data_IF_516806179043
#
_entry.id   IF_516806179043
#
_cell.length_a   1.000
_cell.length_b   1.000
_cell.length_c   1.000
_cell.angle_alpha   90.00
_cell.angle_beta   90.00
_cell.angle_gamma   90.00
#
_symmetry.space_group_name_H-M   'P 1'
#
loop_
_entity.id
_entity.type
_entity.pdbx_description
1 polymer ?
#
# COMPACT_ATOMS: atom_id res chain seq x y z
N UNK A 1 8.78 -96.47 34.70
CA UNK A 1 9.51 -95.65 35.93
C UNK A 1 9.47 -94.25 35.18
N UNK A 2 9.13 -93.22 35.63
CA UNK A 2 8.62 -91.80 35.59
C UNK A 2 8.18 -91.43 34.15
N UNK A 3 7.16 -90.78 34.70
CA UNK A 3 6.16 -89.54 34.80
C UNK A 3 6.13 -88.71 33.78
N UNK A 4 4.98 -88.05 33.76
CA UNK A 4 4.10 -87.17 34.10
C UNK A 4 4.48 -86.10 33.14
N UNK A 5 4.04 -85.29 32.37
CA UNK A 5 2.93 -84.38 32.22
C UNK A 5 3.57 -82.75 31.87
N UNK A 6 2.60 -81.90 31.15
CA UNK A 6 1.41 -81.20 31.28
C UNK A 6 1.38 -80.58 30.33
N UNK A 7 -0.01 -80.42 29.54
CA UNK A 7 -1.11 -79.06 29.35
C UNK A 7 -0.59 -78.10 28.54
N UNK A 8 -0.87 -78.09 27.15
CA UNK A 8 -2.55 -78.34 26.56
C UNK A 8 -2.87 -76.50 26.32
N UNK A 9 -3.51 -76.76 25.46
CA UNK A 9 -4.46 -75.44 24.80
C UNK A 9 -3.75 -74.10 23.95
N UNK A 10 -3.43 -74.27 22.67
CA UNK A 10 -5.10 -74.41 21.58
C UNK A 10 -5.14 -72.89 21.14
N UNK A 11 -5.48 -72.41 20.18
CA UNK A 11 -5.82 -71.31 19.22
C UNK A 11 -4.98 -70.61 18.07
N UNK A 12 -5.37 -71.23 16.98
CA UNK A 12 -6.14 -70.82 15.82
C UNK A 12 -5.11 -69.87 14.95
N UNK A 13 -5.01 -70.57 13.64
CA UNK A 13 -5.34 -69.77 11.96
C UNK A 13 -4.92 -68.40 12.08
N UNK A 14 -3.81 -68.17 11.17
CA UNK A 14 -4.57 -67.04 9.80
C UNK A 14 -3.22 -67.48 8.86
N UNK A 15 -3.72 -67.87 7.49
CA UNK A 15 -3.03 -67.80 6.60
C UNK A 15 -3.64 -66.75 5.40
N UNK A 16 -2.81 -66.06 4.97
CA UNK A 16 -2.90 -65.03 3.45
C UNK A 16 -3.11 -63.27 3.45
N UNK A 17 -2.69 -62.78 3.02
CA UNK A 17 -2.96 -61.83 2.36
C UNK A 17 -1.62 -60.37 1.52
N UNK A 18 -0.68 -60.54 0.61
CA UNK A 18 -0.35 -60.00 0.22
C UNK A 18 -0.88 -58.93 -0.89
N UNK A 19 -1.20 -57.73 -0.36
CA UNK A 19 -2.31 -56.78 -1.17
C UNK A 19 -0.61 -55.56 -0.98
N UNK A 20 0.00 -55.59 -2.61
CA UNK A 20 0.40 -54.21 -3.05
C UNK A 20 0.61 -52.98 -2.50
N UNK A 21 1.82 -52.44 -2.05
CA UNK A 21 2.03 -51.12 -1.97
C UNK A 21 2.10 -50.18 -2.99
N UNK A 22 0.82 -49.48 -3.21
CA UNK A 22 0.94 -48.03 -4.11
C UNK A 22 1.30 -47.24 -3.04
N UNK A 23 2.43 -47.20 -3.15
CA UNK A 23 3.21 -46.02 -2.51
C UNK A 23 3.22 -44.68 -3.34
N UNK A 24 1.95 -43.68 -3.06
CA UNK A 24 1.59 -42.76 -3.69
C UNK A 24 2.57 -41.57 -3.10
N UNK A 25 3.36 -41.08 -3.94
CA UNK A 25 4.22 -39.94 -4.06
C UNK A 25 2.87 -39.12 -2.93
N UNK A 26 3.10 -38.94 -1.84
CA UNK A 26 2.87 -37.75 -1.48
C UNK A 26 3.79 -36.64 -1.06
N UNK A 27 4.00 -35.47 -2.23
CA UNK A 27 4.74 -34.72 -2.44
C UNK A 27 4.88 -33.19 -0.98
N UNK A 28 5.71 -33.74 0.18
CA UNK A 28 6.31 -33.66 1.19
C UNK A 28 5.68 -31.65 0.67
N UNK A 29 4.49 -31.39 1.14
CA UNK A 29 4.74 -29.91 1.60
C UNK A 29 5.09 -29.30 2.68
N UNK A 30 6.46 -28.98 2.69
CA UNK A 30 7.30 -27.90 3.14
C UNK A 30 6.42 -26.48 3.20
N UNK A 31 5.46 -26.65 4.74
CA UNK A 31 4.95 -25.18 4.81
C UNK A 31 5.96 -24.66 5.43
N UNK A 32 6.56 -24.05 4.68
CA UNK A 32 7.83 -22.70 5.04
C UNK A 32 6.84 -21.99 6.08
N UNK A 33 5.80 -21.65 6.06
CA UNK A 33 5.30 -20.54 6.91
C UNK A 33 4.83 -21.44 8.21
N UNK A 34 4.40 -21.06 9.44
CA UNK A 34 3.90 -21.27 10.59
C UNK A 34 2.81 -20.50 10.21
N UNK A 35 1.62 -21.14 10.28
CA UNK A 35 0.16 -20.12 10.74
C UNK A 35 0.19 -19.19 11.44
N UNK A 36 -0.30 -17.94 11.26
CA UNK A 36 -0.11 -16.47 11.96
C UNK A 36 1.16 -16.22 12.33
N UNK A 37 2.65 -16.53 12.27
CA UNK A 37 3.61 -15.56 12.11
C UNK A 37 3.93 -15.61 10.75
N UNK A 38 4.76 -13.97 10.69
CA UNK A 38 5.44 -13.24 10.08
C UNK A 38 6.62 -13.35 9.60
N UNK A 39 7.19 -12.96 8.22
CA UNK A 39 8.32 -13.52 8.16
C UNK A 39 9.06 -12.56 6.99
N UNK A 40 10.54 -11.94 7.43
CA UNK A 40 10.95 -11.29 6.24
C UNK A 40 12.04 -11.97 5.41
N UNK A 41 11.65 -11.85 4.22
CA UNK A 41 11.79 -12.12 2.97
C UNK A 41 13.82 -12.24 3.15
N UNK A 42 14.43 -13.50 2.56
CA UNK A 42 16.29 -13.47 2.77
C UNK A 42 16.47 -13.60 1.57
N UNK A 43 15.41 -13.50 0.34
CA UNK A 43 15.75 -14.00 -1.30
C UNK A 43 15.85 -15.37 -1.43
N UNK A 44 15.96 -16.48 -0.29
CA UNK A 44 16.16 -17.69 -0.52
C UNK A 44 14.78 -17.98 -0.17
N UNK A 45 13.90 -18.08 1.20
CA UNK A 45 12.85 -18.16 1.07
C UNK A 45 11.58 -17.58 1.19
N UNK A 46 11.87 -16.61 0.36
CA UNK A 46 10.78 -15.22 0.49
C UNK A 46 11.53 -14.26 -0.56
N UNK A 47 10.76 -13.29 -1.27
CA UNK A 47 11.31 -12.90 -1.95
C UNK A 47 11.97 -11.45 -1.27
N UNK A 48 13.46 -11.49 -1.18
CA UNK A 48 14.02 -10.14 -0.48
C UNK A 48 13.23 -8.84 -0.09
N UNK A 49 12.89 -8.17 0.94
CA UNK A 49 12.93 -6.62 1.29
C UNK A 49 11.08 -7.01 1.03
N UNK A 50 10.53 -8.10 1.47
CA UNK A 50 9.41 -8.44 1.94
C UNK A 50 8.88 -8.61 3.03
N UNK A 51 7.61 -8.54 3.34
CA UNK A 51 7.44 -9.64 4.73
C UNK A 51 6.37 -10.42 4.34
N UNK A 52 5.85 -11.68 4.99
CA UNK A 52 5.11 -12.66 4.62
C UNK A 52 4.32 -11.92 5.61
N UNK A 53 2.50 -11.79 5.15
CA UNK A 53 1.20 -11.70 5.85
C UNK A 53 0.75 -13.08 5.74
N UNK A 54 0.53 -13.21 6.83
CA UNK A 54 -0.07 -14.75 6.89
C UNK A 54 -1.85 -14.85 6.79
N UNK A 55 -2.69 -15.44 6.34
CA UNK A 55 -3.64 -15.47 6.04
C UNK A 55 -4.75 -15.42 7.04
N UNK A 56 -5.69 -14.82 7.08
CA UNK A 56 -6.59 -14.11 8.25
C UNK A 56 -7.31 -13.36 7.78
N UNK A 57 -8.38 -13.49 9.15
CA UNK A 57 -9.72 -12.35 9.00
C UNK A 57 -9.34 -11.19 9.88
N UNK A 58 -9.95 -10.34 9.42
CA UNK A 58 -9.88 -8.58 10.16
C UNK A 58 -11.13 -8.06 10.01
N UNK A 59 -11.55 -7.29 10.80
CA UNK A 59 -12.59 -5.85 10.87
C UNK A 59 -11.64 -4.64 10.05
N UNK A 60 -11.96 -4.94 8.58
CA UNK A 60 -11.81 -3.39 7.67
C UNK A 60 -12.40 -2.41 8.10
N UNK A 61 -11.66 -1.29 7.92
CA UNK A 61 -12.53 -0.17 8.08
C UNK A 61 -12.86 0.21 9.75
N UNK A 62 -13.63 1.10 10.30
CA UNK A 62 -13.15 1.71 11.72
C UNK A 62 -14.39 2.40 11.93
N UNK A 63 -15.61 1.76 13.26
CA UNK A 63 -16.61 2.41 13.44
C UNK A 63 -16.07 3.59 14.69
N UNK A 64 -14.44 4.00 14.83
CA UNK A 64 -14.40 4.88 15.82
C UNK A 64 -14.91 6.21 15.49
N UNK A 65 -15.26 7.25 16.55
CA UNK A 65 -15.53 8.36 16.29
C UNK A 65 -15.22 9.35 15.69
N UNK A 66 -13.64 9.32 15.52
CA UNK A 66 -12.65 9.65 14.11
C UNK A 66 -12.71 9.33 12.79
N UNK A 67 -13.41 8.13 12.59
CA UNK A 67 -13.10 7.40 11.51
C UNK A 67 -15.09 8.11 10.54
N UNK A 68 -14.14 8.80 9.47
CA UNK A 68 -15.10 9.57 8.02
C UNK A 68 -16.42 8.83 7.80
N UNK A 69 -17.03 9.23 7.50
CA UNK A 69 -18.23 7.84 6.36
C UNK A 69 -17.71 6.94 5.96
N UNK A 70 -16.82 7.28 4.78
CA UNK A 70 -16.47 6.60 3.53
C UNK A 70 -15.25 5.73 4.16
N UNK A 71 -14.69 5.19 5.39
CA UNK A 71 -13.92 4.44 6.51
C UNK A 71 -14.93 3.50 7.14
N UNK A 72 -16.75 3.72 7.01
CA UNK A 72 -17.54 2.67 7.90
C UNK A 72 -18.56 2.22 6.60
N UNK A 73 -19.03 1.32 7.46
CA UNK A 73 -18.90 0.60 8.68
C UNK A 73 -17.60 -0.25 8.87
N UNK A 74 -17.02 -0.76 10.15
CA UNK A 74 -15.93 -1.54 9.87
C UNK A 74 -16.93 -2.81 9.45
N UNK A 75 -16.53 -4.37 9.15
CA UNK A 75 -16.71 -5.16 8.28
C UNK A 75 -15.71 -6.56 8.47
N UNK A 76 -15.91 -7.36 8.23
CA UNK A 76 -15.71 -8.76 7.71
C UNK A 76 -14.92 -8.91 6.59
N UNK A 77 -13.12 -9.14 6.78
CA UNK A 77 -13.13 -9.33 4.95
C UNK A 77 -12.04 -10.29 5.74
N UNK A 78 -11.65 -11.90 4.74
CA UNK A 78 -10.81 -12.30 4.94
C UNK A 78 -9.40 -12.39 3.91
N UNK A 79 -8.79 -12.45 3.85
CA UNK A 79 -7.13 -12.17 3.02
C UNK A 79 -6.63 -13.59 3.90
N UNK A 80 -6.33 -14.37 2.00
CA UNK A 80 -5.45 -15.12 1.54
C UNK A 80 -4.21 -14.77 1.92
N UNK A 81 -2.66 -15.44 2.24
CA UNK A 81 -1.46 -15.24 2.69
C UNK A 81 -0.70 -14.54 1.11
N UNK A 82 0.23 -13.46 1.86
CA UNK A 82 0.59 -12.48 0.69
C UNK A 82 1.96 -12.08 1.04
N UNK A 83 3.58 -11.32 -0.07
CA UNK A 83 4.13 -10.61 -0.09
C UNK A 83 3.82 -9.30 0.41
N UNK A 84 4.11 -8.83 1.00
CA UNK A 84 4.09 -7.13 0.54
C UNK A 84 5.67 -6.67 1.08
N UNK A 85 6.41 -5.47 0.19
CA UNK A 85 7.05 -4.79 0.32
C UNK A 85 7.26 -4.36 2.20
N UNK A 86 8.34 -4.11 2.68
CA UNK A 86 8.82 -3.71 3.92
C UNK A 86 8.56 -2.28 4.58
N UNK A 87 8.68 -1.52 3.08
CA UNK A 87 8.79 -0.35 2.72
C UNK A 87 8.25 0.17 1.62
N UNK A 88 8.12 1.66 1.40
CA UNK A 88 7.92 2.08 0.29
C UNK A 88 8.93 2.15 -0.79
N UNK A 89 8.51 1.78 -1.92
CA UNK A 89 9.92 2.12 -3.55
C UNK A 89 10.24 3.15 -3.26
N UNK A 90 11.65 3.07 -3.40
CA UNK A 90 12.65 4.26 -3.30
C UNK A 90 13.06 4.61 -4.14
N UNK A 91 13.34 5.89 -4.09
CA UNK A 91 13.96 6.78 -5.61
C UNK A 91 15.13 5.76 -6.14
N UNK A 92 16.48 5.28 -5.45
CA UNK A 92 16.64 4.12 -6.28
C UNK A 92 16.31 3.02 -6.46
N UNK A 93 15.61 2.47 -6.07
CA UNK A 93 14.42 1.65 -6.98
C UNK A 93 13.37 1.90 -8.39
N UNK A 94 13.40 3.10 -8.10
CA UNK A 94 12.52 3.43 -9.29
C UNK A 94 13.62 4.13 -10.51
N UNK A 95 14.54 4.58 -9.44
CA UNK A 95 15.44 4.79 -10.85
C UNK A 95 16.15 3.84 -11.82
N UNK A 96 16.16 2.59 -11.39
CA UNK A 96 16.90 1.10 -11.86
C UNK A 96 15.46 0.76 -12.61
N UNK A 97 14.51 0.93 -12.50
CA UNK A 97 13.26 1.01 -13.54
C UNK A 97 13.20 1.52 -14.35
N UNK A 98 13.50 3.31 -14.87
CA UNK A 98 13.76 3.81 -15.51
C UNK A 98 14.95 3.61 -16.53
N UNK A 99 16.26 3.11 -15.64
CA UNK A 99 17.35 3.31 -16.20
C UNK A 99 17.22 1.99 -17.18
N UNK A 100 16.28 1.10 -16.43
CA UNK A 100 16.34 -0.51 -17.44
C UNK A 100 15.38 -0.66 -18.91
N UNK A 101 14.72 0.61 -18.90
CA UNK A 101 13.29 0.43 -19.30
C UNK A 101 13.16 1.60 -20.44
N UNK A 102 13.57 2.82 -19.99
CA UNK A 102 13.73 4.31 -20.59
C UNK A 102 12.45 4.55 -20.20
N UNK A 103 11.51 4.19 -19.05
CA UNK A 103 10.33 4.52 -18.78
C UNK A 103 10.10 5.92 -18.73
N UNK A 104 9.46 7.13 -19.08
CA UNK A 104 9.21 8.37 -18.84
C UNK A 104 7.65 8.65 -18.20
N UNK A 105 7.85 8.84 -17.19
CA UNK A 105 6.42 9.57 -15.97
C UNK A 105 5.19 9.74 -17.07
N UNK A 106 4.21 9.70 -16.38
CA UNK A 106 3.22 11.21 -16.71
C UNK A 106 3.15 11.80 -16.06
N UNK A 107 4.25 12.67 -15.41
CA UNK A 107 5.07 14.31 -14.91
C UNK A 107 5.50 14.61 -16.23
N UNK A 108 6.33 13.77 -16.54
CA UNK A 108 7.31 13.90 -17.83
C UNK A 108 6.63 14.47 -19.24
N UNK A 109 5.56 13.69 -19.60
CA UNK A 109 4.52 14.00 -20.59
C UNK A 109 3.72 15.16 -20.43
N UNK A 110 3.70 15.51 -21.78
CA UNK A 110 2.66 16.31 -22.15
C UNK A 110 1.09 15.72 -21.79
N UNK A 111 0.59 16.85 -20.93
CA UNK A 111 -1.11 16.30 -20.53
C UNK A 111 -1.86 15.81 -21.51
N UNK A 112 -2.40 15.30 -21.48
CA UNK A 112 -3.95 14.53 -22.65
C UNK A 112 -5.01 15.23 -22.12
N UNK A 113 -5.91 16.40 -22.68
CA UNK A 113 -6.82 17.05 -22.66
C UNK A 113 -8.37 15.94 -22.56
N UNK A 114 -8.16 14.56 -22.98
CA UNK A 114 -9.12 14.01 -23.26
C UNK A 114 -9.05 13.04 -21.59
N UNK A 115 -7.60 13.61 -21.12
CA UNK A 115 -7.79 12.55 -19.76
C UNK A 115 -8.07 13.47 -18.74
N UNK A 116 -7.56 14.71 -19.02
CA UNK A 116 -7.28 15.75 -17.65
C UNK A 116 -9.16 16.28 -17.58
N UNK A 117 -9.81 16.05 -18.65
CA UNK A 117 -11.69 16.49 -18.60
C UNK A 117 -12.24 15.79 -18.21
N UNK A 118 -11.71 14.47 -17.88
CA UNK A 118 -12.98 13.84 -16.73
C UNK A 118 -12.59 13.91 -15.58
N UNK A 119 -11.57 14.67 -15.14
CA UNK A 119 -11.61 15.44 -13.94
C UNK A 119 -11.97 17.03 -13.28
N UNK A 120 -12.58 17.10 -14.86
CA UNK A 120 -12.77 18.42 -14.67
C UNK A 120 -14.31 18.57 -14.34
N UNK A 121 -15.18 20.03 -14.02
CA UNK A 121 -16.59 20.28 -14.15
C UNK A 121 -16.86 20.07 -15.30
N UNK A 122 -18.11 19.61 -15.32
CA UNK A 122 -18.58 19.36 -16.83
C UNK A 122 -18.59 20.66 -17.34
N UNK A 123 -18.51 20.61 -18.61
CA UNK A 123 -18.74 22.22 -19.49
C UNK A 123 -17.35 22.91 -19.09
N UNK A 124 -16.06 22.39 -18.77
CA UNK A 124 -15.03 23.41 -18.73
C UNK A 124 -14.40 23.38 -19.73
N UNK A 125 -13.98 24.06 -20.47
CA UNK A 125 -13.26 24.56 -21.88
C UNK A 125 -12.13 23.85 -21.59
N UNK A 126 -11.53 23.67 -23.00
CA UNK A 126 -10.09 22.73 -23.17
C UNK A 126 -9.20 23.86 -22.95
N UNK A 127 -8.17 24.38 -21.70
CA UNK A 127 -7.40 25.48 -21.91
C UNK A 127 -6.81 25.55 -22.83
N UNK A 128 -5.97 26.46 -22.87
CA UNK A 128 -4.55 26.38 -24.59
C UNK A 128 -3.68 25.94 -24.15
N UNK A 129 -3.51 25.03 -25.71
CA UNK A 129 -2.20 23.79 -25.39
C UNK A 129 -0.65 24.41 -25.11
N UNK A 130 -0.73 25.62 -24.93
CA UNK A 130 0.43 26.22 -24.14
C UNK A 130 0.37 25.95 -22.79
N UNK A 131 -0.77 25.83 -22.11
CA UNK A 131 -0.93 25.51 -20.78
C UNK A 131 -0.78 24.17 -20.51
N UNK A 132 -0.64 22.79 -21.38
CA UNK A 132 -0.52 21.68 -21.26
C UNK A 132 0.57 21.51 -21.58
N UNK A 133 1.77 21.54 -20.08
CA UNK A 133 3.26 21.31 -20.47
C UNK A 133 3.35 20.01 -18.87
N UNK A 134 4.40 19.27 -19.47
CA UNK A 134 5.27 18.18 -18.10
C UNK A 134 5.42 18.89 -16.61
N UNK A 135 4.94 18.57 -15.96
CA UNK A 135 4.89 18.89 -14.69
C UNK A 135 4.16 17.69 -13.32
N UNK A 136 3.77 18.66 -12.66
CA UNK A 136 3.22 17.66 -11.00
C UNK A 136 2.91 19.15 -10.01
N UNK A 137 1.89 17.86 -9.27
CA UNK A 137 1.24 18.77 -8.18
C UNK A 137 2.18 19.18 -6.66
N UNK A 138 2.56 19.85 -6.77
CA UNK A 138 3.33 20.49 -5.31
C UNK A 138 3.20 21.08 -4.55
N UNK A 139 3.23 20.77 -3.25
CA UNK A 139 3.14 21.41 -2.07
C UNK A 139 4.08 22.53 -1.92
N UNK A 140 3.65 24.06 -2.05
CA UNK A 140 4.37 25.25 -1.97
C UNK A 140 4.04 25.70 -0.42
N UNK A 141 3.29 25.27 0.81
CA UNK A 141 2.85 25.52 1.88
C UNK A 141 2.30 27.47 1.74
N UNK A 142 2.03 28.19 2.79
CA UNK A 142 1.94 29.57 2.39
C UNK A 142 2.20 30.11 3.78
N UNK A 143 2.90 31.36 3.48
CA UNK A 143 3.27 32.69 4.50
C UNK A 143 2.61 32.86 5.89
N UNK A 144 1.46 32.66 5.58
CA UNK A 144 0.60 33.24 6.63
C UNK A 144 -0.61 31.87 6.76
N UNK A 145 -1.72 31.17 7.93
CA UNK A 145 -2.59 30.87 8.23
C UNK A 145 -3.74 31.35 7.37
N UNK A 146 -3.90 30.05 6.34
CA UNK A 146 -4.96 30.58 5.48
C UNK A 146 -6.54 29.60 5.10
N UNK A 147 -7.19 29.56 4.65
CA UNK A 147 -8.91 28.32 4.94
C UNK A 147 -7.83 27.18 4.43
N UNK A 148 -8.86 26.72 5.62
CA UNK A 148 -8.30 25.25 5.23
C UNK A 148 -9.22 24.14 4.29
N UNK A 149 -10.30 25.39 3.96
CA UNK A 149 -11.73 24.68 2.72
C UNK A 149 -11.00 24.92 0.82
N UNK A 150 -9.87 25.49 0.72
CA UNK A 150 -9.02 26.17 -0.56
C UNK A 150 -7.86 25.80 -0.75
N UNK A 151 -7.85 24.63 -1.05
CA UNK A 151 -6.22 24.19 -1.05
C UNK A 151 -5.19 24.00 -2.11
N UNK A 152 -5.95 25.39 -2.85
CA UNK A 152 -4.92 26.18 -4.29
C UNK A 152 -4.46 26.59 -3.69
N UNK A 153 -4.56 27.35 -2.13
CA UNK A 153 -3.48 28.18 -1.47
C UNK A 153 -2.33 28.16 -1.49
N UNK A 154 -2.20 26.41 -1.19
CA UNK A 154 -0.82 25.35 -0.55
C UNK A 154 -0.35 24.58 -1.86
N UNK A 155 -1.53 23.83 -2.89
CA UNK A 155 -1.13 23.64 -3.93
C UNK A 155 -0.60 24.10 -5.06
N UNK A 156 0.26 23.99 -6.03
CA UNK A 156 0.79 23.92 -7.35
C UNK A 156 0.62 23.45 -8.25
N UNK A 157 0.53 23.58 -9.87
CA UNK A 157 1.14 22.66 -10.49
C UNK A 157 2.31 23.39 -11.05
N UNK A 158 3.55 22.84 -11.24
CA UNK A 158 4.67 23.17 -11.06
C UNK A 158 5.00 22.83 -12.19
N UNK A 159 5.58 23.25 -13.72
CA UNK A 159 5.71 22.93 -14.69
C UNK A 159 7.67 22.19 -14.60
N UNK A 160 8.11 21.23 -14.92
CA UNK A 160 8.87 20.52 -14.71
C UNK A 160 9.00 19.95 -13.21
N UNK A 161 7.82 19.88 -12.66
CA UNK A 161 8.39 18.98 -11.67
C UNK A 161 7.93 17.29 -12.53
N UNK A 162 8.96 16.53 -11.20
CA UNK A 162 8.87 15.01 -11.59
C UNK A 162 9.49 14.52 -10.38
N UNK A 163 9.71 13.26 -11.06
CA UNK A 163 10.20 12.28 -9.76
C UNK A 163 11.77 12.58 -9.47
N UNK A 164 12.57 12.69 -10.73
CA UNK A 164 13.78 13.52 -10.07
C UNK A 164 13.68 14.90 -9.58
N UNK A 165 12.58 15.60 -10.08
CA UNK A 165 13.01 17.26 -9.64
C UNK A 165 11.65 17.34 -8.81
N UNK A 166 11.33 16.85 -7.59
CA UNK A 166 10.08 16.90 -7.07
C UNK A 166 9.25 18.00 -6.16
N UNK A 167 10.17 18.98 -6.44
CA UNK A 167 9.56 20.19 -6.05
C UNK A 167 9.34 21.55 -7.26
N UNK A 168 9.86 20.85 -8.66
CA UNK A 168 10.38 21.99 -9.66
C UNK A 168 11.66 21.60 -10.40
N UNK A 169 11.69 22.66 -11.72
CA UNK A 169 13.02 22.45 -12.32
C UNK A 169 14.56 22.56 -11.36
N UNK A 170 14.54 23.58 -10.60
CA UNK A 170 15.19 23.58 -9.31
C UNK A 170 16.10 23.02 -8.56
N UNK A 171 15.05 21.79 -8.26
CA UNK A 171 15.00 20.67 -7.30
C UNK A 171 15.85 19.61 -7.53
N UNK A 172 15.92 18.09 -6.81
CA UNK A 172 16.60 17.46 -7.26
C UNK A 172 16.60 16.42 -6.03
N UNK A 173 16.92 14.86 -6.00
CA UNK A 173 16.62 13.79 -5.45
C UNK A 173 17.81 13.73 -5.00
N UNK A 174 19.30 14.65 -5.11
CA UNK A 174 20.72 14.19 -4.89
C UNK A 174 20.50 13.47 -3.14
N UNK A 175 21.57 12.79 -3.20
CA UNK A 175 21.30 12.24 -1.82
C UNK A 175 20.08 11.72 -1.05
N UNK A 176 19.18 11.77 -1.58
CA UNK A 176 17.62 10.99 -1.36
C UNK A 176 17.51 9.36 -1.95
N UNK A 177 18.43 9.05 -2.23
CA UNK A 177 18.28 7.59 -2.85
C UNK A 177 17.35 6.08 -2.19
N UNK A 178 17.45 6.46 -0.82
CA UNK A 178 16.73 5.93 0.66
C UNK A 178 15.43 6.71 0.73
N UNK A 179 15.24 7.81 0.12
CA UNK A 179 13.56 8.35 0.31
C UNK A 179 12.51 7.78 -0.59
N UNK A 180 11.22 7.61 -0.53
CA UNK A 180 10.38 6.97 -1.03
C UNK A 180 10.39 7.87 -2.21
N UNK A 181 9.95 7.28 -3.79
CA UNK A 181 9.77 7.84 -5.09
C UNK A 181 8.32 8.38 -5.01
N UNK A 182 8.52 9.86 -5.00
CA UNK A 182 6.79 10.77 -5.40
C UNK A 182 7.35 10.76 -6.51
N UNK A 183 5.56 12.20 -6.91
CA UNK A 183 5.25 12.66 -8.26
C UNK A 183 5.11 11.37 -9.20
N UNK A 184 5.06 10.44 -8.81
CA UNK A 184 4.77 8.69 -9.61
C UNK A 184 2.82 9.46 -9.60
N UNK A 185 2.26 8.82 -10.72
CA UNK A 185 0.87 8.67 -10.90
C UNK A 185 0.28 7.34 -10.82
N UNK A 186 -0.44 6.31 -10.36
CA UNK A 186 -1.08 5.14 -10.74
C UNK A 186 -0.81 4.59 -11.88
N UNK A 187 -0.72 5.09 -12.60
CA UNK A 187 -0.20 4.47 -13.87
C UNK A 187 1.85 4.18 -14.01
N UNK A 188 2.23 4.85 -13.20
CA UNK A 188 3.89 4.93 -13.17
C UNK A 188 4.27 3.70 -12.61
N UNK A 189 3.30 3.54 -10.86
CA UNK A 189 3.30 2.82 -10.04
C UNK A 189 2.81 1.10 -10.63
N UNK A 190 1.78 1.44 -11.29
CA UNK A 190 1.15 -0.14 -12.70
C UNK A 190 2.78 -0.61 -13.26
N UNK A 191 3.22 0.28 -13.84
CA UNK A 191 4.47 -0.02 -14.96
C UNK A 191 5.50 -0.11 -14.03
N UNK A 192 5.73 0.40 -13.09
CA UNK A 192 6.97 -0.11 -12.05
C UNK A 192 6.82 -1.58 -11.43
N UNK A 193 5.38 -1.68 -11.05
CA UNK A 193 4.72 -3.17 -10.41
C UNK A 193 5.24 -4.56 -11.72
N UNK A 194 4.59 -3.80 -12.61
CA UNK A 194 4.69 -5.19 -13.91
C UNK A 194 6.06 -5.44 -13.80
N UNK A 195 7.06 -4.53 -13.99
CA UNK A 195 8.48 -4.56 -14.17
C UNK A 195 8.76 -5.31 -13.34
N UNK A 196 8.76 -4.76 -12.07
CA UNK A 196 9.23 -5.72 -10.86
C UNK A 196 8.57 -7.23 -10.68
N UNK A 197 7.54 -7.41 -11.44
CA UNK A 197 6.95 -8.69 -11.20
C UNK A 197 6.34 -9.11 -10.25
N UNK A 198 5.73 -7.78 -9.75
CA UNK A 198 4.92 -7.54 -8.72
C UNK A 198 3.54 -7.11 -9.13
N UNK A 199 2.60 -6.48 -8.00
CA UNK A 199 1.50 -5.88 -8.10
C UNK A 199 1.36 -4.54 -7.26
N UNK A 200 0.65 -3.82 -7.47
CA UNK A 200 -0.22 -3.15 -6.20
C UNK A 200 -1.00 -3.57 -5.19
N UNK A 201 -0.44 -3.16 -3.70
CA UNK A 201 -1.82 -3.51 -2.81
C UNK A 201 -3.22 -3.82 -3.26
N UNK A 202 -3.92 -4.74 -3.35
CA UNK A 202 -5.38 -4.25 -2.62
C UNK A 202 -5.93 -3.41 -1.18
N UNK A 203 -6.73 -2.43 -1.37
CA UNK A 203 -6.93 -1.72 -0.21
C UNK A 203 -7.30 -2.55 0.99
N UNK A 204 -7.41 -3.30 0.58
CA UNK A 204 -7.64 -4.57 2.11
C UNK A 204 -6.37 -5.20 2.35
N UNK A 205 -5.75 -5.64 1.24
CA UNK A 205 -4.28 -6.45 1.57
C UNK A 205 -3.40 -4.91 2.49
N UNK A 206 -3.83 -4.03 2.23
CA UNK A 206 -2.51 -2.91 2.75
C UNK A 206 -3.01 -2.76 4.18
N UNK A 207 -4.43 -2.33 4.09
CA UNK A 207 -5.25 -2.30 5.58
C UNK A 207 -4.66 -3.42 6.52
N UNK A 208 -5.33 -4.77 6.19
CA UNK A 208 -4.75 -5.55 6.87
C UNK A 208 -3.10 -5.55 7.65
N UNK A 209 -2.50 -5.27 6.30
CA UNK A 209 -0.96 -5.35 6.61
C UNK A 209 -0.87 -4.06 7.78
N UNK A 210 -1.36 -3.24 7.46
CA UNK A 210 -1.07 -1.57 8.18
C UNK A 210 -1.18 -1.79 9.51
N UNK A 211 -2.61 -2.53 9.84
CA UNK A 211 -2.75 -3.15 11.26
C UNK A 211 -1.46 -3.60 11.86
N UNK A 212 -0.55 -4.83 11.29
CA UNK A 212 0.42 -5.18 12.34
C UNK A 212 -0.18 -6.48 13.14
N UNK A 213 -0.71 -7.30 12.80
CA UNK A 213 -1.49 -7.85 13.95
C UNK A 213 -2.30 -7.19 15.24
N UNK A 214 -2.87 -5.86 14.49
CA UNK A 214 -3.61 -5.60 16.09
C UNK A 214 -4.87 -5.41 15.15
N UNK A 215 -5.92 -5.54 16.51
CA UNK A 215 -7.18 -5.51 15.87
C UNK A 215 -7.79 -4.60 16.70
N UNK A 216 -8.40 -3.63 15.49
CA UNK A 216 -9.54 -2.18 15.60
C UNK A 216 -8.38 -1.00 15.72
N UNK A 217 -7.22 -1.15 16.50
CA UNK A 217 -6.20 -0.09 16.63
C UNK A 217 -5.95 1.30 15.60
N UNK A 218 -6.37 2.34 16.02
CA UNK A 218 -6.27 3.29 15.96
C UNK A 218 -5.06 3.70 14.74
N UNK A 219 -3.85 3.24 15.06
CA UNK A 219 -2.79 3.75 14.40
C UNK A 219 -1.89 2.08 14.03
N UNK A 220 -1.13 2.25 13.17
CA UNK A 220 -0.34 0.85 12.77
C UNK A 220 0.79 0.35 14.18
N UNK A 221 0.71 1.42 14.89
CA UNK A 221 1.54 1.13 16.32
C UNK A 221 1.13 0.60 17.78
N UNK A 222 -0.69 0.93 17.33
CA UNK A 222 -1.35 1.12 18.57
C UNK A 222 -2.75 2.03 18.69
N UNK A 223 -3.41 2.59 19.63
CA UNK A 223 -3.86 3.93 20.09
C UNK A 223 -3.18 4.98 20.47
N UNK A 224 -2.55 5.54 21.38
CA UNK A 224 -1.40 6.42 21.57
C UNK A 224 -1.20 6.66 20.60
N UNK A 225 -0.74 7.87 19.99
CA UNK A 225 -0.34 8.83 18.65
C UNK A 225 0.89 8.57 19.03
N UNK A 226 1.65 9.21 19.99
CA UNK A 226 3.00 9.14 20.38
C UNK A 226 3.65 8.34 21.60
N UNK A 227 3.08 7.12 21.72
CA UNK A 227 3.44 6.17 22.95
C UNK A 227 5.12 6.70 23.38
N UNK A 228 5.03 6.66 24.63
CA UNK A 228 6.07 7.15 25.41
C UNK A 228 6.82 8.68 24.50
N UNK A 229 6.00 9.55 23.96
CA UNK A 229 6.65 10.67 23.59
C UNK A 229 7.58 10.31 22.56
N UNK A 230 7.29 9.56 21.70
CA UNK A 230 8.64 8.96 20.60
C UNK A 230 7.82 9.34 19.41
N UNK A 231 7.98 10.06 18.24
CA UNK A 231 7.43 10.13 17.12
C UNK A 231 7.72 8.82 16.31
N UNK A 232 6.27 8.53 16.19
CA UNK A 232 6.14 7.21 15.39
C UNK A 232 5.95 7.26 13.77
N UNK A 233 5.84 8.36 13.08
CA UNK A 233 5.43 8.87 11.47
C UNK A 233 6.11 10.00 11.24
N UNK A 234 6.54 10.34 9.76
CA UNK A 234 6.59 11.53 9.28
C UNK A 234 5.27 12.10 9.19
N UNK A 235 4.72 12.83 9.86
CA UNK A 235 3.59 13.82 9.51
C UNK A 235 3.81 14.95 9.65
N UNK A 236 3.00 16.15 9.81
CA UNK A 236 3.25 17.69 9.81
C UNK A 236 3.32 17.84 11.46
N UNK A 237 3.90 18.62 11.74
CA UNK A 237 4.23 18.37 13.38
C UNK A 237 4.28 19.77 14.04
N UNK A 238 2.74 19.42 14.28
CA UNK A 238 1.77 20.56 15.56
C UNK A 238 2.47 20.72 16.65
N UNK A 239 3.19 20.02 16.99
CA UNK A 239 4.05 20.72 18.02
C UNK A 239 5.34 21.57 18.20
N UNK A 240 5.08 22.27 16.61
CA UNK A 240 6.29 23.35 16.77
C UNK A 240 5.71 24.43 16.10
N UNK A 241 4.41 25.00 17.05
CA UNK A 241 3.71 26.28 17.24
C UNK A 241 3.40 26.38 15.70
N UNK A 242 3.53 25.75 14.57
CA UNK A 242 3.58 26.34 13.39
C UNK A 242 2.33 25.52 12.85
N UNK A 243 1.03 26.49 12.53
CA UNK A 243 -0.29 25.69 11.76
C UNK A 243 -0.02 25.10 10.25
N UNK A 244 -0.32 23.83 10.02
CA UNK A 244 -0.32 23.70 8.24
C UNK A 244 -1.41 24.87 7.48
N UNK A 245 -0.90 25.61 6.66
CA UNK A 245 0.19 24.77 5.74
C UNK A 245 1.25 25.83 5.81
N UNK A 246 1.39 26.39 7.61
CA UNK A 246 1.86 27.77 6.96
C UNK A 246 3.90 26.93 7.07
N UNK A 247 4.73 27.76 5.82
CA UNK A 247 5.82 27.72 6.05
C UNK A 247 6.62 29.01 5.95
N UNK A 248 7.31 29.40 7.10
CA UNK A 248 8.00 30.59 6.79
C UNK A 248 9.21 31.29 7.03
N UNK A 249 10.05 29.85 7.35
CA UNK A 249 11.53 29.76 7.34
C UNK A 249 11.87 28.17 6.79
N UNK A 250 13.13 28.14 7.19
CA UNK A 250 13.81 27.31 6.76
C UNK A 250 14.39 26.09 7.57
N UNK A 251 13.60 26.32 8.96
CA UNK A 251 13.49 25.31 10.01
C UNK A 251 12.54 24.58 9.95
N UNK A 252 11.51 25.09 9.24
CA UNK A 252 10.24 24.15 8.71
C UNK A 252 10.51 23.40 7.61
N UNK A 253 11.01 21.86 8.29
CA UNK A 253 11.37 20.84 7.50
C UNK A 253 10.07 20.22 6.55
N UNK A 254 9.39 20.36 5.88
CA UNK A 254 8.58 20.01 4.77
C UNK A 254 9.12 18.53 3.81
N UNK A 255 8.83 17.52 3.96
CA UNK A 255 9.07 16.77 3.13
C UNK A 255 9.39 14.89 3.14
N UNK A 256 9.24 14.29 2.60
CA UNK A 256 9.87 13.02 3.14
C UNK A 256 10.79 12.99 3.38
N UNK A 257 10.80 11.72 4.30
CA UNK A 257 12.13 10.89 5.10
C UNK A 257 12.61 9.71 4.50
N UNK A 258 13.95 9.43 4.95
CA UNK A 258 14.37 7.50 4.07
C UNK A 258 13.23 7.07 4.87
N UNK A 259 12.87 6.33 3.76
CA UNK A 259 12.32 4.81 4.30
C UNK A 259 13.18 4.26 5.59
N UNK A 260 11.90 3.34 6.19
CA UNK A 260 12.72 2.74 7.73
C UNK A 260 13.37 3.66 8.75
N UNK A 261 12.60 4.85 8.34
CA UNK A 261 13.50 5.93 9.70
C UNK A 261 12.51 5.41 11.29
N UNK A 262 11.62 5.38 11.08
CA UNK A 262 10.31 5.26 12.07
C UNK A 262 10.30 3.31 12.26
N UNK A 263 9.92 3.27 13.69
CA UNK A 263 9.51 1.63 14.09
C UNK A 263 8.84 1.25 13.62
N UNK A 264 8.93 -0.47 12.93
CA UNK A 264 7.71 -0.61 12.48
C UNK A 264 7.09 -1.50 12.90
N UNK A 265 5.87 -1.51 12.37
CA UNK A 265 4.63 -2.14 13.04
C UNK A 265 4.93 -3.83 13.32
N UNK A 266 3.73 -4.27 13.69
CA UNK A 266 3.87 -5.99 14.25
C UNK A 266 4.38 -6.70 12.92
N UNK A 267 4.25 -6.17 11.94
CA UNK A 267 4.67 -7.31 10.54
C UNK A 267 5.55 -6.78 10.35
N UNK A 268 6.56 -6.08 11.27
CA UNK A 268 7.65 -5.41 10.42
C UNK A 268 7.72 -4.75 9.10
N UNK A 269 6.59 -3.78 8.76
CA UNK A 269 6.60 -2.69 7.49
C UNK A 269 6.61 -1.61 8.18
N UNK A 270 7.18 -0.50 7.53
CA UNK A 270 7.41 1.08 7.59
C UNK A 270 6.56 1.36 7.33
N UNK A 271 6.78 2.65 7.55
CA UNK A 271 6.37 3.63 7.22
C UNK A 271 4.36 3.66 6.23
N UNK A 272 3.98 2.66 7.60
CA UNK A 272 2.68 2.13 7.14
C UNK A 272 1.72 3.65 7.42
N UNK A 273 2.02 4.68 8.20
CA UNK A 273 1.52 5.98 8.92
C UNK A 273 2.18 6.82 8.23
N UNK A 274 2.02 8.32 7.46
CA UNK A 274 2.84 9.26 7.29
C UNK A 274 3.86 8.89 5.87
N UNK A 275 5.22 10.09 5.90
CA UNK A 275 6.01 9.83 5.22
C UNK A 275 5.07 9.79 3.67
N UNK A 276 4.45 9.07 2.84
CA UNK A 276 3.80 9.30 1.73
C UNK A 276 2.51 8.52 1.72
N UNK A 277 1.80 8.97 1.15
CA UNK A 277 0.51 8.62 0.55
C UNK A 277 1.30 7.22 -0.58
N UNK A 278 0.17 6.11 -0.25
CA UNK A 278 0.62 4.90 -1.11
C UNK A 278 -0.76 4.61 -1.81
N UNK A 279 -0.73 4.61 -2.96
CA UNK A 279 -1.81 3.59 -4.39
C UNK A 279 -1.88 2.41 -4.30
N UNK A 280 -3.12 2.21 -4.19
CA UNK A 280 -3.53 0.69 -3.91
C UNK A 280 -4.18 0.32 -5.53
N UNK A 281 -4.30 -0.96 -5.70
CA UNK A 281 -5.02 -1.37 -6.35
C UNK A 281 -6.73 -0.81 -7.16
N UNK A 282 -7.05 -0.92 -5.98
CA UNK A 282 -8.65 -0.28 -6.00
C UNK A 282 -9.13 0.74 -6.97
N UNK A 283 -10.28 0.78 -7.03
CA UNK A 283 -11.08 2.12 -7.43
C UNK A 283 -12.11 2.27 -6.63
N UNK A 284 -11.94 4.06 -6.07
CA UNK A 284 -12.50 4.42 -5.15
C UNK A 284 -13.73 4.94 -5.08
N UNK A 285 -14.51 4.12 -4.25
CA UNK A 285 -16.21 4.41 -4.05
C UNK A 285 -16.06 4.59 -2.61
N UNK A 286 -16.83 5.63 -2.63
CA UNK A 286 -17.08 6.25 -1.23
C UNK A 286 -18.25 5.46 0.21
N UNK A 287 -18.89 4.96 -0.77
CA UNK A 287 -19.71 4.24 -0.22
C UNK A 287 -19.50 2.59 -0.34
N UNK A 288 -18.14 2.05 -0.92
CA UNK A 288 -18.15 0.94 -0.79
C UNK A 288 -18.00 -0.11 -0.01
N UNK A 289 -17.36 0.64 1.49
CA UNK A 289 -17.65 -0.05 2.67
C UNK A 289 -19.34 -0.86 2.93
N UNK A 290 -19.65 -0.17 3.18
CA UNK A 290 -21.40 0.02 2.93
C UNK A 290 -21.80 -1.00 2.18
N UNK A 291 -21.44 -1.21 1.24
CA UNK A 291 -22.00 -2.07 0.54
C UNK A 291 -21.68 -3.24 0.47
N UNK A 292 -20.49 -3.50 0.91
CA UNK A 292 -19.34 -4.54 1.26
C UNK A 292 -20.33 -5.59 2.47
N UNK A 293 -20.59 -4.35 3.76
CA UNK A 293 -20.86 -4.41 5.38
C UNK A 293 -22.28 -5.17 4.41
N UNK A 294 -23.43 -4.65 3.74
CA UNK A 294 -24.56 -4.88 3.40
C UNK A 294 -24.94 -6.65 3.25
N UNK A 295 -24.18 -7.34 2.29
CA UNK A 295 -23.91 -8.68 2.03
C UNK A 295 -24.00 -8.96 3.67
N UNK A 296 -23.67 -8.73 4.54
CA UNK A 296 -23.66 -9.82 5.25
C UNK A 296 -22.46 -10.67 5.63
N UNK A 297 -21.83 -11.01 5.08
CA UNK A 297 -21.22 -12.49 4.09
C UNK A 297 -19.59 -11.75 5.01
N UNK A 298 -18.30 -12.58 4.96
CA UNK A 298 -17.18 -12.08 5.10
C UNK A 298 -16.88 -12.18 3.72
N UNK A 299 -16.01 -11.15 3.08
CA UNK A 299 -15.60 -11.53 1.89
C UNK A 299 -14.76 -11.78 1.96
N UNK A 300 -14.31 -12.73 1.05
CA UNK A 300 -12.57 -13.40 0.53
C UNK A 300 -11.85 -12.33 -0.65
N UNK A 301 -10.72 -11.85 -0.01
CA UNK A 301 -9.42 -11.42 -0.98
C UNK A 301 -10.42 -10.40 -2.06
N UNK A 302 -10.86 -9.39 -1.24
CA UNK A 302 -11.46 -8.45 -2.19
C UNK A 302 -10.78 -7.26 -3.08
N UNK A 303 -11.06 -6.99 -4.49
CA UNK A 303 -10.14 -6.39 -4.93
C UNK A 303 -10.87 -5.32 -5.92
N UNK A 304 -11.64 -4.30 -4.74
CA UNK A 304 -12.42 -3.17 -5.19
C UNK A 304 -13.18 -3.29 -5.48
N UNK A 305 -14.57 -2.28 -6.29
CA UNK A 305 -15.36 -2.18 -7.02
C UNK A 305 -14.80 -1.99 -8.34
N UNK A 306 -15.68 -1.98 -9.24
CA UNK A 306 -15.23 -1.98 -10.94
C UNK A 306 -15.17 -0.54 -11.25
N UNK A 307 -15.47 0.20 -10.59
CA UNK A 307 -15.63 2.00 -10.65
C UNK A 307 -15.64 2.93 -9.95
N UNK A 308 -15.85 4.14 -10.04
CA UNK A 308 -15.27 5.20 -9.04
C UNK A 308 -16.35 5.57 -8.58
N UNK A 309 -17.10 5.88 -7.55
CA UNK A 309 -17.96 7.20 -7.11
C UNK A 309 -17.55 7.71 -5.59
N UNK A 310 -17.25 9.12 -5.83
CA UNK A 310 -17.30 10.07 -4.65
C UNK A 310 -18.46 11.41 -4.73
N UNK A 311 -19.57 11.47 -4.15
CA UNK A 311 -20.61 12.07 -4.39
C UNK A 311 -20.38 13.47 -2.92
N UNK A 312 -19.48 13.14 -2.69
CA UNK A 312 -18.90 14.30 -1.42
C UNK A 312 -17.37 15.60 -1.89
N UNK A 313 -17.32 15.12 -3.07
CA UNK A 313 -16.49 15.82 -3.98
C UNK A 313 -17.04 17.51 -4.39
N UNK A 314 -16.22 18.25 -3.67
CA UNK A 314 -17.43 19.61 -3.10
C UNK A 314 -15.86 20.70 -4.28
N UNK A 315 -15.06 20.50 -5.40
CA UNK A 315 -14.24 20.77 -5.98
C UNK A 315 -15.17 20.93 -7.79
N UNK A 316 -16.35 19.89 -7.68
CA UNK A 316 -17.05 20.11 -9.32
C UNK A 316 -16.53 19.08 -9.81
N UNK A 317 -15.57 18.08 -9.61
CA UNK A 317 -15.49 16.82 -10.12
C UNK A 317 -16.62 15.82 -9.99
N UNK A 318 -17.15 15.69 -11.01
CA UNK A 318 -17.95 14.71 -11.47
C UNK A 318 -18.11 13.68 -10.65
N UNK A 319 -18.80 13.31 -9.55
CA UNK A 319 -18.97 11.88 -8.72
C UNK A 319 -18.41 10.59 -9.25
N UNK A 320 -18.46 9.71 -10.63
CA UNK A 320 -18.26 8.61 -11.36
C UNK A 320 -16.76 9.44 -11.71
N UNK A 321 -16.12 10.42 -11.78
CA UNK A 321 -14.84 10.38 -11.89
C UNK A 321 -13.57 9.53 -11.81
N UNK A 322 -12.87 9.12 -12.37
CA UNK A 322 -11.96 8.00 -12.09
C UNK A 322 -10.98 8.46 -11.10
N UNK A 323 -10.73 7.97 -10.05
CA UNK A 323 -10.28 7.89 -8.78
C UNK A 323 -9.74 6.70 -8.14
N UNK A 324 -8.58 6.62 -8.07
CA UNK A 324 -7.79 4.96 -7.23
C UNK A 324 -7.68 5.51 -5.98
N UNK A 325 -7.82 4.40 -4.46
CA UNK A 325 -7.44 4.35 -2.86
C UNK A 325 -6.20 4.51 -3.24
N UNK A 326 -6.09 5.76 -1.98
CA UNK A 326 -4.92 5.60 -1.52
C UNK A 326 -4.78 5.36 0.06
N UNK A 327 -3.85 5.12 0.78
CA UNK A 327 -3.65 4.78 1.95
C UNK A 327 -2.60 5.04 2.88
N UNK A 328 -2.56 5.68 4.23
CA UNK A 328 -1.36 5.62 5.07
C UNK A 328 -1.19 7.19 5.30
N UNK A 329 -1.92 8.20 4.03
CA UNK A 329 -1.52 9.83 4.76
C UNK A 329 0.19 9.78 4.66
N UNK A 330 0.61 11.10 4.60
CA UNK A 330 1.90 11.94 4.19
C UNK A 330 2.45 12.45 5.45
N UNK A 331 3.59 13.36 5.09
CA UNK A 331 4.50 14.26 5.96
C UNK A 331 3.63 15.52 6.08
N UNK A 332 2.76 15.68 5.06
CA UNK A 332 1.53 17.16 5.38
C UNK A 332 0.53 16.38 6.05
N UNK A 333 -0.23 15.33 6.59
CA UNK A 333 -1.12 14.93 7.59
C UNK A 333 -0.54 15.67 8.96
N UNK A 334 -2.27 16.15 10.12
CA UNK A 334 -2.07 16.68 11.07
C UNK A 334 -3.26 16.83 12.00
N UNK A 335 -3.09 16.54 12.85
CA UNK A 335 -4.24 16.61 13.53
C UNK A 335 -5.27 17.43 13.44
N UNK A 336 -5.40 18.93 13.16
CA UNK A 336 -5.96 19.92 12.61
C UNK A 336 -6.63 19.67 11.56
N UNK A 337 -6.04 19.42 10.21
CA UNK A 337 -6.50 19.21 8.91
C UNK A 337 -6.49 18.24 8.67
N UNK A 338 -5.69 17.11 8.51
CA UNK A 338 -5.71 15.83 7.92
C UNK A 338 -5.31 14.32 9.17
N UNK A 339 -6.37 14.13 9.11
CA UNK A 339 -6.26 13.00 10.30
C UNK A 339 -5.79 11.08 9.58
N UNK A 340 -5.20 11.84 8.34
CA UNK A 340 -5.34 10.19 7.19
C UNK A 340 -4.30 9.27 7.55
N UNK A 341 -3.17 9.93 8.57
CA UNK A 341 -2.19 8.83 8.84
C UNK A 341 -2.74 7.66 9.80
N UNK A 342 -4.21 7.34 10.23
CA UNK A 342 -4.66 6.18 10.81
C UNK A 342 -4.67 4.74 10.11
N UNK A 343 -4.66 3.85 10.47
CA UNK A 343 -4.62 2.54 9.45
C UNK A 343 -6.33 2.44 8.80
N UNK A 344 -7.04 3.03 9.33
CA UNK A 344 -8.40 2.81 8.47
C UNK A 344 -8.22 3.84 7.50
N UNK A 345 -7.79 5.15 7.86
CA UNK A 345 -8.26 5.98 6.92
C UNK A 345 -7.95 5.88 5.36
N UNK A 346 -8.39 6.72 4.51
CA UNK A 346 -8.89 6.54 3.08
C UNK A 346 -9.31 7.43 2.31
N UNK A 347 -8.32 7.50 1.04
CA UNK A 347 -9.26 8.61 -0.04
C UNK A 347 -9.18 8.46 -1.37
N UNK A 348 -10.05 8.64 -2.37
CA UNK A 348 -9.76 8.70 -3.72
C UNK A 348 -8.82 9.73 -4.01
N UNK A 349 -8.18 9.84 -4.97
CA UNK A 349 -7.03 10.49 -5.17
C UNK A 349 -7.18 10.51 -7.54
N UNK A 350 -6.99 11.58 -8.00
CA UNK A 350 -6.89 11.37 -8.88
C UNK A 350 -5.70 10.64 -9.74
N UNK A 351 -6.09 9.47 -10.48
CA UNK A 351 -5.32 8.22 -10.67
C UNK A 351 -4.03 9.09 -12.03
N UNK A 352 -4.18 10.55 -12.48
CA UNK A 352 -3.87 10.54 -13.67
C UNK A 352 -2.74 11.85 -13.33
N UNK A 353 -2.77 12.23 -12.32
CA UNK A 353 -1.78 13.39 -11.30
C UNK A 353 -0.78 13.11 -10.55
N UNK A 354 -0.03 13.24 -11.24
CA UNK A 354 1.20 13.21 -9.76
C UNK A 354 1.17 13.60 -8.69
N UNK A 355 1.71 13.62 -7.74
CA UNK A 355 1.70 14.65 -6.38
C UNK A 355 2.86 14.35 -5.70
N UNK A 356 3.68 15.58 -5.02
CA UNK A 356 4.72 15.53 -4.35
C UNK A 356 4.73 14.52 -2.98
N UNK A 357 3.76 13.97 -2.51
CA UNK A 357 3.83 13.35 -2.04
C UNK A 357 2.38 11.88 -1.54
N UNK A 358 2.66 11.40 -2.65
CA UNK A 358 1.96 10.72 -3.44
C UNK A 358 2.83 9.18 -3.67
N UNK A 359 3.55 8.06 -2.57
CA UNK A 359 4.77 7.10 -4.20
C UNK A 359 3.39 5.37 -3.53
N UNK A 360 4.32 4.70 -2.93
CA UNK A 360 3.66 3.50 -3.49
C UNK A 360 4.55 2.27 -3.00
N UNK A 361 4.06 1.15 -2.46
CA UNK A 361 4.88 -0.44 -2.11
C UNK A 361 4.16 -0.93 -3.02
N UNK A 362 4.77 -2.61 -2.87
CA UNK A 362 4.10 -3.53 -3.98
C UNK A 362 4.00 -4.98 -3.24
N UNK A 363 3.09 -5.96 -3.73
CA UNK A 363 2.74 -7.21 -3.02
C UNK A 363 2.54 -8.29 -4.31
N UNK A 364 3.12 -9.83 -3.61
CA UNK A 364 3.27 -10.70 -4.76
C UNK A 364 2.68 -11.74 -4.23
N UNK A 365 2.01 -12.72 -4.60
CA UNK A 365 1.66 -13.85 -4.27
C UNK A 365 2.64 -14.78 -3.85
N UNK A 366 2.76 -15.88 -2.75
CA UNK A 366 3.79 -16.99 -2.85
C UNK A 366 4.06 -17.50 -3.87
N UNK A 367 2.76 -18.16 -5.28
CA UNK A 367 3.28 -18.36 -6.31
C UNK A 367 3.74 -17.45 -7.23
N UNK A 368 3.79 -16.45 -7.36
CA UNK A 368 4.24 -15.36 -8.40
C UNK A 368 5.97 -15.25 -8.06
N UNK A 369 6.29 -15.63 -6.76
CA UNK A 369 7.41 -15.86 -5.95
C UNK A 369 7.98 -17.15 -6.56
N UNK A 370 7.40 -17.95 -6.40
CA UNK A 370 7.61 -19.19 -6.98
C UNK A 370 8.03 -19.35 -8.62
N UNK A 371 7.36 -18.72 -9.34
CA UNK A 371 7.37 -18.84 -10.42
C UNK A 371 8.46 -18.22 -10.67
N UNK A 372 8.85 -16.79 -10.30
CA UNK A 372 9.70 -15.77 -10.70
C UNK A 372 11.26 -16.54 -10.32
N UNK A 373 11.43 -17.72 -9.23
CA UNK A 373 12.78 -18.09 -9.24
C UNK A 373 13.20 -19.49 -10.19
N UNK A 374 11.61 -19.85 -10.37
CA UNK A 374 11.96 -20.23 -11.51
C UNK A 374 12.34 -20.40 -13.09
N UNK A 375 11.97 -19.42 -13.37
CA UNK A 375 12.77 -18.23 -14.08
C UNK A 375 13.73 -18.23 -14.64
N UNK A 376 14.48 -17.50 -13.42
CA UNK A 376 15.85 -17.25 -13.14
C UNK A 376 16.49 -18.19 -13.07
N UNK A 377 16.07 -19.24 -12.70
CA UNK A 377 16.69 -20.77 -12.60
C UNK A 377 17.11 -21.48 -14.22
N UNK A 378 15.93 -20.84 -14.61
CA UNK A 378 16.03 -21.12 -15.82
C UNK A 378 16.76 -20.40 -17.23
N UNK A 379 17.00 -19.40 -16.83
CA UNK A 379 17.80 -18.49 -17.64
C UNK A 379 19.05 -18.31 -17.05
N UNK A 380 19.88 -18.57 -15.55
CA UNK A 380 21.29 -18.92 -15.62
C UNK A 380 21.92 -19.91 -16.26
N UNK A 381 20.87 -20.90 -16.43
CA UNK A 381 21.15 -22.80 -17.16
C UNK A 381 21.20 -22.42 -18.70
N UNK A 382 21.18 -20.86 -19.54
CA UNK A 382 21.15 -20.74 -20.61
C UNK A 382 22.41 -20.22 -21.16
#
# INVERSE_FOLDING_TARGET
MGRFSRRAWLGALLTVGVLAAGGGLAAWHFDLFEPGKTYLGDGRTGPANMAWIPAGAFLMGSDHPHAQPNEKPAHKVALSGFWIDVSDVTNADFRRFVEATHYVTTAERKPDWETLKVQAPPGTPKPDDSLLVPGALVFSGTAAPVSLRDYSQWWRFVPGADWERPQGPDSSIVGKDDHPVVQVSYEDAEAYAKWAGKRLPTEAEWEYAARGGLEQATYAWGNEPNPQQKTMANIWDNHRETPFPVVTDEKVQVGTTAVRKFAPNGYGLYDMAGNVWQWTADYYRADYFKTQAQFGKTTRDPMGPADSFDPYDDSGVPADAPRRVTRGGSFLCSDTYCLSYRTSARRGADPYTSMSHIGFRLVMTQDQWKAEQKRTKAEANR
#
